data_IF_738595228858
#
_entry.id   IF_738595228858
#
_cell.length_a   1.000
_cell.length_b   1.000
_cell.length_c   1.000
_cell.angle_alpha   90.00
_cell.angle_beta   90.00
_cell.angle_gamma   90.00
#
_symmetry.space_group_name_H-M   'P 1'
#
loop_
_entity.id
_entity.type
_entity.pdbx_description
1 polymer ?
#
# COMPACT_ATOMS: atom_id res chain seq x y z
N UNK A 1 19.85 4.46 -13.62
CA UNK A 1 17.80 4.43 -13.34
C UNK A 1 17.71 5.82 -13.66
N UNK A 2 16.67 5.90 -14.44
CA UNK A 2 15.93 6.56 -14.89
C UNK A 2 14.68 7.28 -14.26
N UNK A 3 13.91 8.12 -14.21
CA UNK A 3 12.75 8.45 -13.27
C UNK A 3 11.29 7.44 -13.15
N UNK A 4 11.64 7.10 -14.36
CA UNK A 4 10.59 5.82 -14.32
C UNK A 4 10.94 4.43 -13.71
N UNK A 5 12.02 4.29 -13.48
CA UNK A 5 12.95 3.36 -12.79
C UNK A 5 12.03 3.45 -11.48
N UNK A 6 12.48 4.56 -10.20
CA UNK A 6 12.14 4.53 -9.65
C UNK A 6 10.81 4.84 -8.93
N UNK A 7 9.96 5.55 -9.86
CA UNK A 7 8.56 5.16 -9.96
C UNK A 7 8.12 3.72 -9.83
N UNK A 8 8.52 2.97 -10.83
CA UNK A 8 8.08 1.44 -11.12
C UNK A 8 8.53 1.12 -9.56
N UNK A 9 9.92 1.33 -8.94
CA UNK A 9 10.14 0.60 -7.61
C UNK A 9 9.20 0.88 -6.60
N UNK A 10 8.67 2.40 -6.46
CA UNK A 10 8.35 2.67 -5.36
C UNK A 10 6.50 2.00 -5.71
N UNK A 11 6.30 2.18 -6.58
CA UNK A 11 4.53 1.10 -7.20
C UNK A 11 4.62 -0.07 -6.63
N UNK A 12 6.09 -0.77 -7.24
CA UNK A 12 5.68 -2.25 -6.84
C UNK A 12 5.75 -2.38 -4.99
N UNK A 13 6.83 -1.49 -4.18
CA UNK A 13 6.43 -1.94 -3.10
C UNK A 13 5.74 -1.31 -2.01
N UNK A 14 4.92 -0.38 -2.55
CA UNK A 14 2.96 0.00 -2.06
C UNK A 14 2.68 -1.22 -2.22
N UNK A 15 2.51 -1.60 -3.54
CA UNK A 15 1.77 -3.06 -3.84
C UNK A 15 1.67 -4.39 -3.23
N UNK A 16 3.48 -4.36 -2.87
CA UNK A 16 3.34 -5.65 -1.78
C UNK A 16 3.20 -5.27 -0.79
N UNK A 17 3.43 -3.67 0.00
CA UNK A 17 2.82 -3.79 0.91
C UNK A 17 1.48 -3.67 1.45
N UNK A 18 0.31 -3.30 0.32
CA UNK A 18 -0.97 -3.75 0.39
C UNK A 18 -1.44 -4.61 0.54
N UNK A 19 -0.73 -5.67 0.08
CA UNK A 19 -0.77 -7.49 -0.18
C UNK A 19 -0.40 -7.34 1.30
N UNK A 20 0.43 -7.35 1.94
CA UNK A 20 0.51 -7.90 3.15
C UNK A 20 -0.19 -7.04 4.25
N UNK A 21 -0.65 -5.62 3.73
CA UNK A 21 -2.02 -5.70 4.64
C UNK A 21 -2.99 -6.57 4.87
N UNK A 22 -3.50 -6.91 4.06
CA UNK A 22 -4.58 -7.47 3.82
C UNK A 22 -4.51 -8.85 4.31
N UNK A 23 -3.31 -9.75 4.06
CA UNK A 23 -2.80 -11.03 4.58
C UNK A 23 -3.00 -11.06 5.83
N UNK A 24 -2.11 -9.50 6.43
CA UNK A 24 -1.82 -9.48 8.07
C UNK A 24 -3.09 -9.55 8.84
N UNK A 25 -4.35 -8.94 7.97
CA UNK A 25 -5.52 -8.85 8.96
C UNK A 25 -6.20 -10.27 9.10
N UNK A 26 -5.76 -11.55 7.88
CA UNK A 26 -6.60 -12.58 7.95
C UNK A 26 -5.77 -13.66 9.17
N UNK A 27 -4.82 -13.32 9.57
CA UNK A 27 -4.31 -14.01 11.01
C UNK A 27 -4.95 -12.96 12.26
N UNK A 28 -5.73 -11.88 12.01
CA UNK A 28 -5.85 -11.38 13.40
C UNK A 28 -7.41 -11.87 13.50
N UNK A 29 -7.76 -12.13 15.31
CA UNK A 29 -8.94 -12.85 16.20
C UNK A 29 -10.01 -10.78 15.51
N UNK A 30 -11.00 -11.14 15.08
CA UNK A 30 -11.31 -9.89 14.93
C UNK A 30 -11.86 -9.05 15.94
N UNK A 31 -12.37 -9.57 16.88
CA UNK A 31 -13.03 -9.11 18.44
C UNK A 31 -11.72 -8.82 19.19
N UNK A 32 -10.46 -9.13 18.76
CA UNK A 32 -8.79 -9.17 20.26
C UNK A 32 -8.70 -7.96 19.10
N UNK A 33 -8.67 -7.85 18.10
CA UNK A 33 -7.38 -6.85 17.51
C UNK A 33 -8.23 -5.82 16.67
N UNK A 34 -9.17 -5.00 17.45
CA UNK A 34 -10.24 -4.64 16.18
C UNK A 34 -9.27 -3.33 16.06
N UNK A 35 -8.63 -2.45 17.51
CA UNK A 35 -8.48 -1.20 16.94
C UNK A 35 -6.50 -1.47 15.81
N UNK A 36 -5.96 -2.55 15.91
CA UNK A 36 -4.78 -2.98 15.02
C UNK A 36 -5.04 -3.63 13.70
N UNK A 37 -6.79 -4.10 13.12
CA UNK A 37 -7.46 -4.45 11.88
C UNK A 37 -7.59 -3.06 11.50
N UNK A 38 -8.33 -2.04 12.27
CA UNK A 38 -8.67 -0.60 11.54
C UNK A 38 -7.41 0.33 11.26
N UNK A 39 -6.60 0.26 12.05
CA UNK A 39 -4.94 0.93 11.74
C UNK A 39 -4.47 -0.08 10.46
N UNK A 40 -4.22 -1.05 10.11
CA UNK A 40 -3.72 -1.74 9.22
C UNK A 40 -4.73 -1.53 7.93
N UNK A 41 -5.90 -1.49 7.90
CA UNK A 41 -7.23 -1.15 6.83
C UNK A 41 -6.84 0.65 6.38
N UNK A 42 -6.37 1.84 7.55
CA UNK A 42 -6.03 2.47 6.78
C UNK A 42 -4.68 2.88 6.14
N UNK A 43 -3.33 1.89 7.01
CA UNK A 43 -2.51 1.91 5.85
C UNK A 43 -2.52 1.51 4.62
N UNK A 44 -3.33 0.35 4.12
CA UNK A 44 -3.69 -0.02 3.43
C UNK A 44 -4.71 0.85 2.00
N UNK A 45 -5.48 1.62 2.68
CA UNK A 45 -6.38 2.82 2.09
C UNK A 45 -5.09 3.82 1.32
N UNK A 46 -3.96 4.32 2.79
CA UNK A 46 -2.83 5.37 2.24
C UNK A 46 -1.67 4.31 0.97
N UNK A 47 -1.66 3.48 1.12
CA UNK A 47 -1.12 2.72 0.10
C UNK A 47 -2.06 3.04 -1.45
N UNK A 48 -3.20 3.25 -1.19
CA UNK A 48 -4.06 2.93 -2.85
C UNK A 48 -3.72 4.53 -2.81
N UNK A 49 -3.67 5.83 -2.06
CA UNK A 49 -3.32 6.96 -2.27
C UNK A 49 -2.12 7.39 -3.28
N UNK A 50 -1.15 6.59 -2.61
CA UNK A 50 -0.10 6.81 -2.73
C UNK A 50 0.11 6.43 -3.91
N UNK A 51 0.04 5.11 -4.22
CA UNK A 51 0.10 4.32 -5.57
C UNK A 51 -1.15 4.92 -6.86
N UNK A 52 -1.86 6.18 -6.63
CA UNK A 52 -2.65 6.88 -7.47
C UNK A 52 -2.00 8.06 -7.41
N UNK A 53 -1.30 8.68 -6.86
CA UNK A 53 -0.14 10.05 -6.66
C UNK A 53 0.86 9.16 -7.87
N UNK A 54 1.98 8.15 -7.64
CA UNK A 54 2.52 7.66 -8.52
C UNK A 54 2.17 7.64 -9.96
N UNK A 55 0.85 6.83 -10.04
CA UNK A 55 0.56 6.52 -11.62
C UNK A 55 0.34 7.82 -12.48
N UNK A 56 -0.27 9.23 -11.24
CA UNK A 56 -0.69 10.58 -11.80
C UNK A 56 0.77 11.00 -12.34
N UNK A 57 2.07 10.80 -11.33
CA UNK A 57 3.13 11.44 -12.10
C UNK A 57 4.09 10.76 -12.94
N UNK A 58 4.35 9.48 -13.10
CA UNK A 58 4.25 8.29 -14.07
C UNK A 58 3.63 8.47 -15.59
N UNK A 59 2.69 9.13 -15.80
CA UNK A 59 2.55 10.11 -16.57
C UNK A 59 3.18 10.99 -17.54
N UNK A 60 4.01 11.67 -16.46
CA UNK A 60 5.16 13.16 -17.08
C UNK A 60 6.38 12.26 -17.40
N UNK A 61 6.70 11.19 -16.75
CA UNK A 61 7.97 10.85 -16.70
C UNK A 61 8.06 9.46 -18.19
#
# INVERSE_FOLDING_TARGET
>A
MVPSDIIWRLMDRLGELRTLCDESIQDLHPKKNADLISSIEECERLCRTQINIMNRIARKY
#
